data_IF_210052052102
#
_entry.id   IF_210052052102
#
_cell.length_a   1.000
_cell.length_b   1.000
_cell.length_c   1.000
_cell.angle_alpha   90.00
_cell.angle_beta   90.00
_cell.angle_gamma   90.00
#
_symmetry.space_group_name_H-M   'P 1'
#
loop_
_entity.id
_entity.type
_entity.pdbx_description
1 polymer ?
#
# COMPACT_ATOMS: atom_id res chain seq x y z
N UNK A 1 4.43 42.40 -31.81
CA UNK A 1 4.50 41.78 -33.01
C UNK A 1 3.47 41.10 -32.97
N UNK A 2 2.87 40.72 -32.09
CA UNK A 2 1.15 40.73 -31.81
C UNK A 2 0.19 40.82 -32.02
N UNK A 3 0.26 42.47 -31.31
CA UNK A 3 -0.58 43.47 -31.34
C UNK A 3 -0.57 43.78 -33.35
N UNK A 4 0.35 44.19 -33.87
CA UNK A 4 0.24 44.63 -35.06
C UNK A 4 0.01 43.40 -36.20
N UNK A 5 -0.21 42.12 -36.00
CA UNK A 5 -0.76 41.00 -36.45
C UNK A 5 -2.69 40.89 -36.19
N UNK A 6 -2.79 41.26 -35.46
CA UNK A 6 -3.91 41.39 -34.86
C UNK A 6 -4.77 42.65 -35.51
N UNK A 7 -4.14 43.89 -35.80
CA UNK A 7 -4.60 45.05 -36.40
C UNK A 7 -4.07 44.22 -38.02
N UNK A 8 -3.85 43.58 -38.95
CA UNK A 8 -3.95 43.67 -40.13
C UNK A 8 -4.99 42.27 -39.74
N UNK A 9 -5.40 41.81 -39.45
CA UNK A 9 -6.46 40.56 -39.31
C UNK A 9 -7.64 41.67 -39.17
N UNK A 10 -7.57 42.95 -38.69
CA UNK A 10 -8.85 43.42 -38.12
C UNK A 10 -9.15 44.17 -39.64
N UNK A 11 -8.44 44.68 -40.25
CA UNK A 11 -8.47 45.51 -42.06
C UNK A 11 -9.08 44.65 -43.01
N UNK A 12 -9.46 43.29 -42.79
CA UNK A 12 -10.14 42.50 -44.08
C UNK A 12 -11.19 41.95 -43.11
N UNK A 13 -11.95 41.97 -42.28
CA UNK A 13 -12.65 41.53 -41.58
C UNK A 13 -14.02 42.09 -42.11
N UNK A 14 -14.94 41.20 -42.57
CA UNK A 14 -16.45 42.18 -43.13
C UNK A 14 -16.88 42.46 -41.22
N UNK A 15 -18.33 43.31 -41.58
CA UNK A 15 -18.62 43.84 -40.38
C UNK A 15 -19.48 42.82 -39.46
N UNK A 16 -20.15 41.82 -40.71
CA UNK A 16 -20.84 40.99 -39.84
C UNK A 16 -19.56 39.64 -38.89
N UNK A 17 -18.29 39.42 -39.42
CA UNK A 17 -17.43 38.92 -39.06
C UNK A 17 -17.00 39.28 -37.64
N UNK A 18 -16.76 40.68 -37.60
CA UNK A 18 -16.26 41.16 -36.46
C UNK A 18 -17.37 40.94 -35.22
N UNK A 19 -18.59 41.31 -35.66
CA UNK A 19 -19.88 40.71 -34.67
C UNK A 19 -19.86 39.22 -33.77
N UNK A 20 -19.43 38.74 -35.07
CA UNK A 20 -19.86 37.02 -34.78
C UNK A 20 -18.46 36.87 -33.90
N UNK A 21 -17.21 37.11 -34.23
CA UNK A 21 -15.79 36.70 -33.24
C UNK A 21 -16.36 37.31 -31.96
N UNK A 22 -16.69 38.61 -31.81
CA UNK A 22 -16.68 39.35 -30.50
C UNK A 22 -18.03 38.72 -29.41
N UNK A 23 -18.76 37.78 -30.20
CA UNK A 23 -20.08 37.05 -29.55
C UNK A 23 -19.18 35.75 -29.44
N UNK A 24 -18.41 34.82 -29.83
CA UNK A 24 -17.86 33.47 -30.03
C UNK A 24 -16.90 33.60 -28.86
N UNK A 25 -16.17 35.00 -29.03
CA UNK A 25 -14.84 35.00 -27.79
C UNK A 25 -14.95 34.68 -26.78
N UNK A 26 -16.18 35.27 -25.52
CA UNK A 26 -16.75 34.58 -24.95
C UNK A 26 -16.94 33.21 -24.32
N UNK A 27 -17.51 32.71 -25.48
CA UNK A 27 -17.71 30.68 -25.13
C UNK A 27 -17.14 30.26 -25.47
N UNK A 28 -15.13 30.71 -26.36
CA UNK A 28 -14.53 29.40 -26.51
C UNK A 28 -13.77 29.94 -25.29
N UNK A 29 -13.78 30.96 -24.00
CA UNK A 29 -13.33 31.07 -23.00
C UNK A 29 -14.07 30.28 -22.46
N UNK A 30 -14.75 30.15 -21.57
CA UNK A 30 -15.70 29.55 -20.97
C UNK A 30 -15.33 27.90 -21.62
N UNK A 31 -15.35 27.36 -22.76
CA UNK A 31 -15.37 26.51 -23.45
C UNK A 31 -13.79 25.72 -22.70
N UNK A 32 -12.78 26.47 -23.13
CA UNK A 32 -11.71 26.07 -23.02
C UNK A 32 -11.12 25.71 -21.69
N UNK A 33 -11.53 26.67 -20.90
CA UNK A 33 -11.66 26.72 -19.35
C UNK A 33 -12.50 25.14 -18.58
N UNK A 34 -13.45 24.78 -19.30
CA UNK A 34 -14.17 23.57 -19.49
C UNK A 34 -13.61 22.35 -19.42
N UNK A 35 -13.09 22.40 -20.57
CA UNK A 35 -11.71 21.53 -21.08
C UNK A 35 -10.76 21.13 -19.89
N UNK A 36 -10.05 22.22 -19.62
CA UNK A 36 -9.29 21.53 -18.64
C UNK A 36 -9.79 21.34 -17.07
N UNK A 37 -10.84 21.77 -16.86
CA UNK A 37 -11.38 21.10 -15.61
C UNK A 37 -11.81 19.81 -15.69
N UNK A 38 -12.30 19.51 -17.10
CA UNK A 38 -12.71 18.30 -17.35
C UNK A 38 -11.73 17.50 -16.85
N UNK A 39 -10.29 17.78 -17.64
CA UNK A 39 -9.51 16.91 -17.42
C UNK A 39 -9.05 16.78 -16.31
N UNK A 40 -8.72 17.81 -15.02
CA UNK A 40 -8.49 17.79 -14.23
C UNK A 40 -9.44 16.84 -13.44
N UNK A 41 -10.40 16.87 -13.15
CA UNK A 41 -11.54 15.86 -12.80
C UNK A 41 -11.56 14.65 -13.03
N UNK A 42 -11.49 14.32 -14.51
CA UNK A 42 -10.97 12.86 -14.56
C UNK A 42 -9.57 12.29 -13.84
N UNK A 43 -8.25 13.28 -13.76
CA UNK A 43 -7.12 12.60 -13.18
C UNK A 43 -7.36 12.46 -11.23
N UNK A 44 -8.07 13.67 -10.89
CA UNK A 44 -8.73 13.74 -9.55
C UNK A 44 -9.38 12.18 -9.45
N UNK A 45 -10.35 11.43 -10.57
CA UNK A 45 -10.87 10.10 -10.10
C UNK A 45 -9.92 9.48 -10.25
N UNK A 46 -9.17 9.04 -10.79
CA UNK A 46 -8.32 8.19 -11.40
C UNK A 46 -7.29 8.57 -10.07
N UNK A 47 -6.78 9.13 -9.32
CA UNK A 47 -6.15 9.18 -8.56
C UNK A 47 -6.93 8.37 -7.12
N UNK A 48 -8.12 9.50 -6.94
CA UNK A 48 -8.87 8.59 -5.79
C UNK A 48 -9.34 7.16 -5.69
N UNK A 49 -9.35 6.63 -6.83
CA UNK A 49 -9.84 5.10 -7.01
C UNK A 49 -7.91 4.66 -6.78
N UNK A 50 -6.92 4.73 -7.24
CA UNK A 50 -5.68 4.67 -7.02
C UNK A 50 -4.98 4.85 -5.51
N UNK A 51 -5.84 5.79 -4.62
CA UNK A 51 -5.84 5.70 -3.41
C UNK A 51 -6.34 4.65 -2.53
N UNK A 52 -7.15 4.64 -2.92
CA UNK A 52 -8.26 3.50 -2.55
C UNK A 52 -8.08 2.04 -2.42
N UNK A 53 -7.51 1.83 -3.79
CA UNK A 53 -7.15 0.49 -4.04
C UNK A 53 -5.63 0.25 -3.01
N UNK A 54 -4.96 1.14 -3.07
CA UNK A 54 -3.71 1.59 -2.22
C UNK A 54 -3.82 1.21 -0.49
N UNK A 55 -4.55 2.01 0.30
CA UNK A 55 -5.16 1.76 1.46
C UNK A 55 -5.91 0.13 0.87
N UNK A 56 -6.58 -0.18 0.58
CA UNK A 56 -7.16 -1.85 0.43
C UNK A 56 -5.87 -2.91 0.90
N UNK A 57 -5.33 -2.82 -0.15
CA UNK A 57 -3.99 -3.01 0.06
C UNK A 57 -3.58 -3.40 1.65
N UNK A 58 -2.74 -2.13 1.37
CA UNK A 58 -2.18 -1.52 2.68
C UNK A 58 -2.59 -2.22 4.13
N UNK A 59 -4.12 -2.36 4.44
CA UNK A 59 -4.84 -2.92 5.33
C UNK A 59 -5.01 -4.48 4.99
N UNK A 60 -4.99 -4.87 4.29
CA UNK A 60 -4.88 -6.32 4.20
C UNK A 60 -3.43 -7.31 4.25
N UNK A 61 -2.73 -5.81 4.27
CA UNK A 61 -1.12 -6.01 4.99
C UNK A 61 -0.90 -6.27 6.49
N UNK A 62 -1.54 -5.04 6.58
CA UNK A 62 -1.66 -4.60 8.42
C UNK A 62 -2.53 -5.85 9.06
N UNK A 63 -2.93 -6.61 8.42
CA UNK A 63 -4.19 -7.64 9.26
C UNK A 63 -3.20 -8.82 9.07
N UNK A 64 -2.39 -9.40 8.02
CA UNK A 64 -1.47 -10.17 8.09
C UNK A 64 0.13 -9.73 9.20
N UNK A 65 0.39 -8.30 9.16
CA UNK A 65 1.36 -8.29 10.09
C UNK A 65 0.71 -8.59 11.92
N UNK A 66 -0.78 -8.08 12.04
CA UNK A 66 -0.78 -8.01 13.40
C UNK A 66 -0.94 -9.90 13.64
N UNK A 67 -1.11 -10.44 12.85
CA UNK A 67 -1.64 -12.27 12.69
C UNK A 67 -0.34 -12.46 13.06
N UNK A 68 0.58 -12.03 12.50
CA UNK A 68 2.45 -13.09 12.09
C UNK A 68 2.84 -12.29 13.43
N UNK A 69 2.38 -11.29 14.22
CA UNK A 69 3.15 -11.05 15.20
C UNK A 69 2.43 -11.41 16.90
N UNK A 70 1.41 -11.69 16.38
CA UNK A 70 0.55 -12.37 17.56
C UNK A 70 1.08 -14.24 17.17
N UNK A 71 0.93 -14.69 16.65
CA UNK A 71 1.65 -15.82 16.57
C UNK A 71 3.01 -16.05 16.62
N UNK A 72 3.76 -15.28 16.74
CA UNK A 72 5.19 -14.57 17.58
C UNK A 72 5.16 -14.45 18.61
N UNK A 73 4.34 -13.82 19.23
CA UNK A 73 3.90 -13.97 20.79
C UNK A 73 3.55 -14.95 21.81
N UNK A 74 2.82 -15.77 20.98
CA UNK A 74 1.86 -17.16 21.41
C UNK A 74 3.10 -18.03 21.45
N UNK A 75 4.12 -18.16 20.03
CA UNK A 75 5.24 -18.86 20.54
C UNK A 75 6.11 -18.77 20.87
N UNK A 76 6.63 -17.26 21.69
CA UNK A 76 7.26 -17.15 22.62
C UNK A 76 6.67 -17.30 23.99
N UNK A 77 5.36 -17.30 24.37
CA UNK A 77 4.77 -17.45 25.52
C UNK A 77 4.80 -18.80 25.41
N UNK A 78 5.01 -19.63 24.47
CA UNK A 78 4.66 -21.75 24.69
C UNK A 78 6.27 -22.16 25.29
N UNK A 79 7.25 -21.30 24.68
CA UNK A 79 8.91 -21.55 25.57
C UNK A 79 8.80 -21.38 27.13
N UNK A 80 8.46 -20.55 27.50
CA UNK A 80 8.52 -20.08 28.56
C UNK A 80 7.08 -21.12 29.57
N UNK A 81 5.48 -21.18 28.71
CA UNK A 81 5.04 -21.76 29.18
C UNK A 81 4.11 -23.13 28.38
N UNK A 82 3.92 -24.30 29.10
CA UNK A 82 3.26 -25.52 27.86
C UNK A 82 2.23 -25.45 27.73
N UNK A 83 1.18 -24.38 28.50
CA UNK A 83 0.09 -24.14 28.35
C UNK A 83 -0.48 -23.67 27.20
N UNK A 84 -0.02 -22.84 25.85
CA UNK A 84 -0.06 -22.39 25.04
C UNK A 84 -0.64 -23.08 23.72
N UNK A 85 -0.54 -24.63 24.14
CA UNK A 85 -0.28 -25.38 22.33
C UNK A 85 -1.73 -24.77 21.58
N UNK A 86 -3.12 -25.12 21.87
CA UNK A 86 -4.27 -24.82 21.84
C UNK A 86 -4.49 -23.92 21.03
N UNK A 87 -4.22 -22.63 21.83
CA UNK A 87 -4.25 -20.86 21.38
C UNK A 87 -3.08 -20.79 19.87
N UNK A 88 -2.13 -21.65 20.38
CA UNK A 88 -0.78 -21.28 18.81
C UNK A 88 -1.63 -22.31 17.87
N UNK A 89 -1.72 -23.19 17.94
CA UNK A 89 -2.56 -23.86 17.13
C UNK A 89 -3.91 -22.88 16.14
N UNK A 90 -4.14 -22.51 16.81
CA UNK A 90 -5.78 -22.03 16.45
C UNK A 90 -5.42 -20.46 15.79
N UNK A 91 -3.98 -20.26 16.37
CA UNK A 91 -3.52 -18.65 15.64
C UNK A 91 -2.69 -19.10 14.45
N UNK A 92 -2.03 -20.20 14.21
CA UNK A 92 -1.64 -20.77 13.07
C UNK A 92 -2.45 -20.46 11.84
N UNK A 93 -3.62 -21.23 12.28
CA UNK A 93 -4.96 -21.70 11.43
C UNK A 93 -5.49 -20.18 10.65
N UNK A 94 -5.48 -19.10 11.68
CA UNK A 94 -5.95 -17.61 11.42
C UNK A 94 -4.78 -17.26 10.40
N UNK A 95 -3.88 -17.10 11.20
CA UNK A 95 -2.53 -16.66 10.30
C UNK A 95 -2.04 -17.26 8.93
N UNK A 96 -2.74 -18.92 8.53
CA UNK A 96 -2.87 -19.27 7.52
C UNK A 96 -3.57 -18.36 6.51
N UNK A 97 -4.82 -18.32 7.03
CA UNK A 97 -6.42 -17.53 6.36
C UNK A 97 -5.87 -16.21 5.88
N UNK A 98 -4.91 -15.37 6.27
CA UNK A 98 -4.66 -13.71 6.11
C UNK A 98 -3.10 -14.48 5.08
N UNK A 99 -2.70 -15.71 5.20
CA UNK A 99 -1.63 -15.37 4.00
C UNK A 99 -2.10 -16.02 2.41
N UNK A 100 -3.10 -16.99 2.76
CA UNK A 100 -4.19 -17.44 1.45
C UNK A 100 -4.53 -15.89 0.55
N UNK A 101 -5.02 -15.24 1.73
CA UNK A 101 -5.72 -13.71 0.94
C UNK A 101 -4.38 -13.34 0.43
N UNK A 102 -3.14 -12.97 1.23
CA UNK A 102 -1.98 -11.74 0.68
C UNK A 102 -1.38 -13.01 -0.57
N UNK A 103 -1.32 -14.18 -0.92
CA UNK A 103 -0.85 -14.83 -1.74
C UNK A 103 -1.88 -14.71 -3.08
N UNK A 104 -3.38 -14.19 -2.72
CA UNK A 104 -4.47 -13.97 -3.93
C UNK A 104 -4.49 -12.47 -4.42
N UNK A 105 -3.78 -11.75 -3.28
CA UNK A 105 -3.59 -10.18 -3.57
C UNK A 105 -2.96 -9.91 -4.48
N UNK A 106 -1.55 -11.07 -4.12
CA UNK A 106 -0.03 -10.45 -5.08
C UNK A 106 -0.23 -11.21 -6.15
N UNK A 107 -0.94 -12.15 -6.79
CA UNK A 107 -0.92 -12.98 -7.88
C UNK A 107 -1.80 -11.97 -8.68
N UNK A 108 -3.03 -11.18 -8.29
CA UNK A 108 -4.03 -10.18 -8.87
C UNK A 108 -2.84 -8.83 -9.26
N UNK A 109 -2.27 -8.66 -8.51
CA UNK A 109 -1.31 -7.39 -8.57
C UNK A 109 -0.44 -7.83 -9.67
N UNK A 110 0.35 -8.82 -9.98
CA UNK A 110 1.05 -9.78 -10.86
C UNK A 110 0.72 -9.82 -11.89
N UNK A 111 -0.41 -9.97 -12.45
CA UNK A 111 -1.81 -9.80 -13.29
C UNK A 111 -2.03 -8.95 -14.20
N UNK A 112 -1.30 -8.30 -13.34
CA UNK A 112 -1.88 -6.32 -13.22
C UNK A 112 -3.97 -6.33 -13.52
N UNK A 113 -4.13 -7.35 -13.27
CA UNK A 113 -5.58 -7.12 -12.90
C UNK A 113 -6.19 -6.02 -11.83
N UNK A 114 -4.80 -5.67 -10.93
CA UNK A 114 -5.04 -4.48 -9.96
C UNK A 114 -3.53 -2.93 -10.84
N UNK A 115 -4.28 -2.33 -11.34
CA UNK A 115 -3.18 -1.12 -11.40
C UNK A 115 -2.68 -0.59 -10.42
N UNK A 116 -1.83 -0.43 -9.43
CA UNK A 116 -1.16 0.25 -8.60
C UNK A 116 -0.05 0.70 -9.17
N UNK A 117 -0.70 2.15 -9.75
CA UNK A 117 0.37 3.13 -10.01
C UNK A 117 1.27 3.42 -8.82
N UNK A 118 2.36 2.94 -8.82
CA UNK A 118 2.69 3.42 -7.31
C UNK A 118 3.69 4.72 -7.32
N UNK A 119 4.80 5.50 -6.64
CA UNK A 119 5.52 5.99 -6.79
C UNK A 119 6.48 5.36 -6.65
N UNK A 120 6.86 4.71 -6.57
CA UNK A 120 7.78 3.31 -6.93
C UNK A 120 7.69 2.62 -8.13
N UNK A 121 8.89 2.69 -8.88
CA UNK A 121 9.10 1.68 -9.98
C UNK A 121 8.66 0.66 -9.32
N UNK A 122 7.67 -0.01 -10.96
CA UNK A 122 7.16 -1.32 -10.81
C UNK A 122 8.00 -2.40 -10.12
N UNK A 123 8.97 -2.38 -10.63
CA UNK A 123 10.50 -3.26 -10.32
C UNK A 123 10.56 -3.47 -9.04
N UNK A 124 10.39 -2.42 -8.08
CA UNK A 124 10.91 -2.37 -6.53
C UNK A 124 9.61 -3.25 -5.48
N UNK A 125 8.33 -2.94 -6.52
CA UNK A 125 6.84 -3.79 -5.69
C UNK A 125 7.06 -5.13 -5.99
N UNK A 126 7.26 -5.62 -7.43
CA UNK A 126 7.39 -6.59 -7.77
C UNK A 126 8.55 -7.42 -7.19
N UNK A 127 9.65 -6.82 -6.55
CA UNK A 127 11.18 -7.54 -5.70
C UNK A 127 10.36 -7.60 -4.26
N UNK A 128 9.74 -6.55 -3.91
CA UNK A 128 9.03 -6.85 -2.80
C UNK A 128 7.86 -7.94 -2.34
N UNK A 129 7.06 -7.98 -2.96
CA UNK A 129 5.91 -8.94 -3.41
C UNK A 129 6.85 -10.27 -3.58
N UNK A 130 7.63 -10.73 -4.39
CA UNK A 130 8.46 -11.71 -4.59
C UNK A 130 9.69 -12.20 -3.08
N UNK A 131 9.99 -11.37 -2.28
CA UNK A 131 10.66 -11.76 -1.49
C UNK A 131 9.55 -12.04 -0.07
N UNK A 132 8.36 -11.23 -0.57
CA UNK A 132 7.03 -12.06 1.03
C UNK A 132 6.34 -13.08 0.30
N UNK A 133 6.67 -13.84 -0.81
CA UNK A 133 6.41 -14.60 -1.24
C UNK A 133 7.05 -15.86 -1.23
N UNK A 134 8.26 -15.69 -0.86
CA UNK A 134 9.43 -16.63 -0.62
C UNK A 134 9.73 -16.49 1.14
N UNK A 135 9.41 -15.25 1.77
CA UNK A 135 9.18 -15.55 3.42
C UNK A 135 7.74 -16.73 3.43
N UNK A 136 6.80 -16.35 2.48
CA UNK A 136 5.23 -17.15 3.09
C UNK A 136 6.00 -19.07 2.83
N UNK A 137 6.59 -19.52 1.45
CA UNK A 137 7.02 -20.55 1.33
C UNK A 137 7.73 -20.89 2.15
N UNK A 138 8.60 -20.76 3.41
CA UNK A 138 9.35 -20.75 4.34
C UNK A 138 8.70 -20.90 5.67
N UNK A 139 8.52 -20.39 5.97
CA UNK A 139 7.08 -20.12 6.95
C UNK A 139 6.96 -21.78 7.70
N UNK A 140 6.56 -22.26 7.27
CA UNK A 140 5.83 -24.41 7.34
C UNK A 140 6.98 -24.52 7.92
N UNK A 141 8.11 -24.50 7.37
CA UNK A 141 9.44 -24.89 7.72
C UNK A 141 9.88 -24.44 9.13
N UNK A 142 9.89 -22.70 9.28
CA UNK A 142 10.06 -22.25 10.53
C UNK A 142 9.42 -22.47 11.69
N UNK A 143 8.18 -22.67 11.61
CA UNK A 143 6.97 -22.95 12.36
C UNK A 143 7.70 -24.18 12.77
N UNK A 144 8.03 -25.41 12.09
CA UNK A 144 8.56 -26.64 12.24
C UNK A 144 9.71 -26.73 13.64
N UNK A 145 10.90 -25.52 13.15
CA UNK A 145 12.15 -25.40 14.00
C UNK A 145 11.90 -24.57 15.42
N UNK A 146 10.67 -23.56 15.44
CA UNK A 146 10.13 -23.23 16.51
C UNK A 146 9.59 -24.11 17.46
N UNK A 147 9.30 -25.22 16.91
CA UNK A 147 8.49 -26.43 17.69
C UNK A 147 9.50 -27.48 18.15
N UNK A 148 10.39 -27.47 17.52
CA UNK A 148 11.34 -28.59 17.59
C UNK A 148 12.30 -27.74 18.79
N UNK A 149 12.68 -26.30 18.91
CA UNK A 149 12.88 -25.50 19.97
C UNK A 149 12.28 -25.26 21.12
N UNK A 150 10.70 -25.71 21.26
CA UNK A 150 10.20 -25.70 22.05
C UNK A 150 10.44 -27.18 22.94
N UNK A 151 10.28 -28.09 22.44
CA UNK A 151 10.36 -29.70 22.89
C UNK A 151 11.79 -29.35 23.27
N UNK A 152 12.93 -29.11 23.32
CA UNK A 152 14.42 -29.58 23.12
C UNK A 152 15.06 -28.04 24.01
N UNK A 153 13.49 -27.13 24.43
CA UNK A 153 14.23 -26.03 25.30
C UNK A 153 15.37 -24.91 25.18
N UNK A 154 15.36 -24.87 24.00
CA UNK A 154 16.36 -24.25 23.22
C UNK A 154 16.62 -22.60 23.50
N UNK A 155 16.81 -21.82 23.41
CA UNK A 155 17.38 -19.96 23.40
C UNK A 155 17.06 -20.14 21.95
N UNK A 156 15.74 -20.14 21.36
CA UNK A 156 15.45 -19.77 20.00
C UNK A 156 15.65 -18.38 20.06
N UNK A 157 16.33 -17.60 19.27
CA UNK A 157 16.84 -16.15 18.85
C UNK A 157 16.58 -16.34 17.59
N UNK A 158 16.72 -17.13 16.49
CA UNK A 158 16.78 -17.81 15.18
C UNK A 158 15.32 -17.71 14.53
N UNK A 159 14.37 -18.51 15.43
CA UNK A 159 12.67 -18.68 15.07
C UNK A 159 11.78 -17.26 14.78
N UNK A 160 12.79 -16.67 15.75
CA UNK A 160 11.81 -14.73 16.22
C UNK A 160 12.58 -14.09 15.25
N UNK A 161 13.86 -14.05 14.72
CA UNK A 161 14.28 -13.41 14.03
C UNK A 161 13.80 -13.21 12.45
N UNK A 162 13.21 -14.37 11.85
CA UNK A 162 12.71 -14.83 10.84
C UNK A 162 11.22 -13.81 11.02
N UNK A 163 10.17 -13.61 11.94
CA UNK A 163 9.08 -13.32 11.92
C UNK A 163 8.97 -11.95 11.87
N UNK A 164 10.27 -11.34 12.80
CA UNK A 164 10.94 -9.80 12.35
C UNK A 164 11.22 -9.03 11.39
N UNK A 165 11.51 -10.29 10.53
CA UNK A 165 12.34 -10.12 8.74
C UNK A 165 11.12 -10.14 8.14
N UNK A 166 10.12 -10.82 8.17
CA UNK A 166 8.92 -11.07 7.55
C UNK A 166 8.33 -10.07 7.58
N UNK A 167 8.18 -9.25 8.86
CA UNK A 167 6.99 -8.50 9.09
C UNK A 167 7.49 -6.94 9.12
N UNK A 168 8.91 -6.92 8.40
CA UNK A 168 9.71 -5.60 8.16
C UNK A 168 9.36 -5.63 6.51
N UNK A 169 9.20 -6.50 5.75
CA UNK A 169 9.27 -6.75 4.59
C UNK A 169 8.12 -6.67 4.24
N UNK A 170 6.92 -6.78 5.27
CA UNK A 170 5.65 -6.29 4.35
C UNK A 170 5.35 -4.79 5.03
N UNK A 171 5.85 -4.14 6.09
CA UNK A 171 5.67 -2.80 6.44
C UNK A 171 6.58 -2.20 5.44
N UNK A 172 7.57 -2.68 4.65
CA UNK A 172 8.24 -1.51 2.98
C UNK A 172 7.16 -2.04 2.28
N UNK A 173 6.50 -2.95 2.24
CA UNK A 173 5.21 -3.33 1.24
C UNK A 173 3.96 -1.88 1.37
N UNK A 174 3.76 -1.71 2.66
CA UNK A 174 2.63 -1.09 2.67
C UNK A 174 3.35 0.56 2.71
N UNK A 175 4.65 1.31 3.37
CA UNK A 175 5.43 2.20 2.60
C UNK A 175 5.72 2.40 1.30
N UNK A 176 5.69 1.32 0.09
CA UNK A 176 5.63 1.41 -1.01
C UNK A 176 4.37 1.74 -2.08
N UNK A 177 3.27 0.93 -1.14
CA UNK A 177 1.85 0.79 -1.89
C UNK A 177 1.31 2.26 -1.76
N UNK A 178 1.34 2.92 -0.23
CA UNK A 178 1.07 4.10 -0.17
C UNK A 178 1.40 5.27 -0.51
N UNK A 179 -0.09 5.43 -2.25
CA UNK A 179 0.86 6.85 -2.79
C UNK A 179 0.38 7.99 -1.95
N UNK A 180 1.20 8.90 -2.43
CA UNK A 180 0.86 10.21 -1.51
C UNK A 180 -0.26 11.08 -2.35
N UNK A 181 -1.22 11.11 -1.62
CA UNK A 181 -2.55 11.71 -2.71
C UNK A 181 -2.34 13.02 -2.69
N UNK A 182 -3.01 13.88 -3.59
CA UNK A 182 -3.28 15.33 -3.83
C UNK A 182 -3.78 16.02 -2.20
N UNK A 183 -4.71 15.03 -1.92
CA UNK A 183 -5.63 15.41 -1.16
C UNK A 183 -5.17 15.24 0.56
N UNK A 184 -5.15 16.82 1.56
CA UNK A 184 -4.56 16.27 2.39
C UNK A 184 -5.13 15.70 3.61
N UNK A 185 -6.34 15.28 3.83
CA UNK A 185 -7.56 14.24 4.55
C UNK A 185 -6.88 12.61 4.31
N UNK A 186 -6.54 12.12 2.51
CA UNK A 186 -6.20 10.58 2.15
C UNK A 186 -4.66 10.96 2.86
N UNK A 187 -3.53 11.80 2.53
CA UNK A 187 -2.48 11.94 2.96
C UNK A 187 -2.34 11.95 4.23
N UNK A 188 -2.92 12.45 5.84
CA UNK A 188 -3.16 12.14 7.20
C UNK A 188 -3.45 10.49 7.54
N UNK A 189 -4.65 10.17 6.59
CA UNK A 189 -5.15 8.71 6.77
C UNK A 189 -3.89 7.78 6.44
N UNK A 190 -3.22 7.96 5.10
CA UNK A 190 -2.35 7.03 5.05
C UNK A 190 -0.56 7.01 5.94
N UNK A 191 -0.47 8.69 6.06
CA UNK A 191 0.83 8.53 7.37
C UNK A 191 0.24 7.91 8.78
N UNK A 192 -0.93 8.15 9.26
CA UNK A 192 -1.88 7.52 10.34
C UNK A 192 -1.50 6.14 10.70
N UNK A 193 -2.33 5.41 9.25
CA UNK A 193 -1.85 4.16 8.98
C UNK A 193 -0.21 3.54 9.16
N UNK A 194 0.77 4.49 8.37
CA UNK A 194 2.11 3.81 8.67
C UNK A 194 2.79 3.85 9.69
N UNK A 195 2.43 4.61 10.43
CA UNK A 195 2.58 5.09 12.09
C UNK A 195 2.22 4.00 12.71
N UNK A 196 1.17 3.54 13.01
CA UNK A 196 0.45 2.82 14.46
C UNK A 196 1.07 1.33 14.07
N UNK A 197 1.03 1.36 13.23
CA UNK A 197 1.54 -0.68 13.34
C UNK A 197 3.24 -0.73 13.31
N UNK A 198 3.54 0.34 12.70
CA UNK A 198 5.15 0.60 12.98
C UNK A 198 5.52 0.72 15.16
N UNK A 199 4.24 1.62 15.55
CA UNK A 199 4.94 1.88 16.39
C UNK A 199 4.41 0.41 17.66
N UNK A 200 3.17 -0.35 17.10
CA UNK A 200 2.69 -1.76 17.64
C UNK A 200 4.00 -2.46 17.63
N UNK A 201 4.34 -2.53 16.39
CA UNK A 201 5.22 -3.73 16.09
C UNK A 201 6.90 -3.27 16.75
N UNK A 202 6.78 -2.05 17.02
CA UNK A 202 8.43 -1.71 18.07
C UNK A 202 7.94 -1.79 19.44
N UNK A 203 7.04 -1.48 20.18
CA UNK A 203 6.86 -1.52 21.16
C UNK A 203 6.13 -3.21 21.35
N UNK A 204 5.87 -3.85 20.79
CA UNK A 204 5.97 -5.51 20.91
C UNK A 204 7.49 -6.15 20.97
N UNK A 205 7.98 -5.77 20.03
CA UNK A 205 9.58 -5.64 19.77
C UNK A 205 10.19 -5.66 21.28
N UNK A 206 9.70 -4.59 21.47
CA UNK A 206 10.39 -4.07 22.99
C UNK A 206 10.27 -4.66 24.35
N UNK A 207 8.88 -5.27 24.43
CA UNK A 207 8.62 -6.07 25.44
C UNK A 207 9.10 -7.44 25.16
N UNK A 208 8.90 -8.36 24.15
CA UNK A 208 9.48 -9.30 24.19
C UNK A 208 11.19 -9.35 24.07
N UNK A 209 11.91 -8.54 24.04
CA UNK A 209 13.68 -8.67 24.41
C UNK A 209 13.82 -8.23 25.93
N UNK A 210 12.55 -8.47 27.04
CA UNK A 210 12.79 -8.66 28.38
C UNK A 210 12.49 -9.93 29.15
N UNK A 211 12.00 -10.83 28.17
CA UNK A 211 12.03 -12.27 28.87
C UNK A 211 13.02 -12.85 28.58
#
# INVERSE_FOLDING_TARGET
MLIVMLKKLKSKLTIRTRLITLLLLPWFIIFSLGINDTGDYLRDIEQAHQASLSIAIASDIDDLIYELQKERGLSAKKIVSTNQENSLKEQRAKTDAHIEHYVTLTEKIKLKEVNVTSITRDVVINKILTNGLASVAVLAQQRKKIDECIINACKSDAGFTYYSQFIQQLLRLVSQVLIQPHNIEQHRNGVDFLTLPYFTYKKNQNKNAVL
#
